data_IF_956950793779
#
_entry.id   IF_956950793779
#
_cell.length_a   1.000
_cell.length_b   1.000
_cell.length_c   1.000
_cell.angle_alpha   90.00
_cell.angle_beta   90.00
_cell.angle_gamma   90.00
#
_symmetry.space_group_name_H-M   'P 1'
#
loop_
_entity.id
_entity.type
_entity.pdbx_description
1 polymer ?
#
# COMPACT_ATOMS: atom_id res chain seq x y z
N UNK A 1 33.55 -4.10 -5.62
CA UNK A 1 33.28 -5.64 -5.54
C UNK A 1 32.12 -6.02 -5.16
N UNK A 2 31.06 -6.11 -5.56
CA UNK A 2 29.60 -6.43 -4.88
C UNK A 2 28.86 -7.35 -5.99
N UNK A 3 29.55 -7.46 -7.35
CA UNK A 3 28.23 -7.93 -8.30
C UNK A 3 28.52 -9.82 -8.66
N UNK A 4 29.01 -10.32 -7.68
CA UNK A 4 29.58 -11.66 -8.05
C UNK A 4 29.40 -13.06 -7.33
N UNK A 5 28.08 -12.98 -6.53
CA UNK A 5 27.53 -13.91 -5.69
C UNK A 5 25.91 -13.88 -6.43
N UNK A 6 24.97 -12.86 -7.18
CA UNK A 6 23.91 -12.79 -7.52
C UNK A 6 23.93 -12.86 -8.70
N UNK A 7 22.90 -13.77 -9.67
CA UNK A 7 23.51 -14.02 -11.15
C UNK A 7 21.55 -12.67 -11.49
N UNK A 8 21.54 -11.97 -12.37
CA UNK A 8 20.69 -11.75 -12.67
C UNK A 8 19.50 -13.04 -13.14
N UNK A 9 18.20 -12.59 -13.02
CA UNK A 9 17.48 -13.94 -13.75
C UNK A 9 16.90 -13.13 -15.29
N UNK A 10 16.75 -12.07 -15.16
CA UNK A 10 16.71 -11.27 -16.23
C UNK A 10 17.02 -9.97 -16.16
N UNK A 11 17.55 -9.24 -17.69
CA UNK A 11 18.66 -8.09 -17.91
C UNK A 11 18.02 -7.56 -18.99
N UNK A 12 17.66 -5.92 -18.98
CA UNK A 12 17.70 -5.37 -20.50
C UNK A 12 18.17 -4.24 -20.33
N UNK A 13 18.16 -3.33 -21.40
CA UNK A 13 18.75 -2.16 -21.38
C UNK A 13 17.27 -1.25 -21.84
N UNK A 14 18.13 -0.08 -21.03
CA UNK A 14 16.92 1.06 -21.27
C UNK A 14 17.56 2.48 -20.23
N UNK A 15 17.00 3.58 -20.79
CA UNK A 15 17.23 4.93 -19.97
C UNK A 15 16.26 5.07 -18.76
N UNK A 16 16.90 5.66 -17.59
CA UNK A 16 16.10 5.36 -16.24
C UNK A 16 15.66 6.87 -16.27
N UNK A 17 14.45 7.14 -15.64
CA UNK A 17 13.90 8.15 -15.07
C UNK A 17 13.46 7.99 -13.92
N UNK A 18 13.17 9.39 -13.30
CA UNK A 18 12.68 9.55 -11.77
C UNK A 18 11.30 10.50 -11.87
N UNK A 19 10.42 10.15 -11.09
CA UNK A 19 9.61 11.85 -11.12
C UNK A 19 10.67 12.95 -9.88
N UNK A 20 10.08 13.48 -10.43
CA UNK A 20 10.67 14.78 -9.40
C UNK A 20 10.47 15.26 -7.81
N UNK A 21 10.87 14.59 -6.75
CA UNK A 21 10.16 14.22 -5.22
C UNK A 21 9.41 16.01 -5.26
N UNK A 22 9.70 17.09 -5.52
CA UNK A 22 9.19 18.47 -5.48
C UNK A 22 8.00 18.69 -6.01
N UNK A 23 7.65 18.64 -7.88
CA UNK A 23 6.51 18.51 -8.64
C UNK A 23 5.74 17.54 -8.48
N UNK A 24 6.28 16.23 -8.14
CA UNK A 24 5.50 15.08 -8.34
C UNK A 24 5.35 14.64 -10.12
N UNK A 25 5.64 16.04 -11.61
CA UNK A 25 4.65 15.74 -12.38
C UNK A 25 6.26 15.97 -13.39
N UNK A 26 7.18 16.17 -12.51
CA UNK A 26 8.04 16.12 -14.27
C UNK A 26 9.01 15.26 -14.30
N UNK A 27 9.88 14.49 -15.39
CA UNK A 27 10.50 13.39 -15.38
C UNK A 27 12.46 13.92 -15.05
N UNK A 28 12.93 13.43 -14.47
CA UNK A 28 14.49 13.50 -14.02
C UNK A 28 14.98 12.99 -14.50
N UNK A 29 16.02 13.18 -15.86
CA UNK A 29 16.92 11.81 -16.49
C UNK A 29 17.80 10.99 -15.48
N UNK A 30 18.00 9.99 -14.77
CA UNK A 30 18.83 9.59 -14.42
C UNK A 30 19.80 8.96 -14.43
N UNK A 31 19.62 8.37 -15.86
CA UNK A 31 20.44 7.87 -16.13
C UNK A 31 21.09 8.39 -17.77
N UNK A 32 22.84 8.30 -18.01
CA UNK A 32 22.90 9.57 -19.33
C UNK A 32 22.85 8.61 -20.68
N UNK A 33 22.76 7.46 -20.36
CA UNK A 33 22.58 6.38 -21.71
C UNK A 33 21.76 5.20 -21.33
N UNK A 34 21.39 4.31 -22.39
CA UNK A 34 20.86 3.54 -22.00
C UNK A 34 22.05 2.30 -20.68
N UNK A 35 21.27 2.43 -19.65
CA UNK A 35 22.18 1.05 -19.10
C UNK A 35 21.37 0.03 -18.33
N UNK A 36 22.04 -1.28 -17.93
CA UNK A 36 21.59 -2.63 -17.99
C UNK A 36 20.41 -2.54 -16.59
N UNK A 37 19.34 -2.55 -16.87
CA UNK A 37 18.24 -2.82 -15.90
C UNK A 37 17.74 -3.96 -15.80
N UNK A 38 18.12 -4.46 -14.18
CA UNK A 38 18.23 -6.47 -14.24
C UNK A 38 17.54 -6.47 -12.63
N UNK A 39 16.87 -7.64 -13.21
CA UNK A 39 16.10 -8.53 -12.12
C UNK A 39 16.44 -9.39 -10.89
N UNK A 40 16.58 -9.49 -9.86
CA UNK A 40 17.39 -9.99 -8.94
C UNK A 40 17.14 -10.90 -7.79
N UNK A 41 17.34 -12.13 -7.22
CA UNK A 41 16.35 -12.59 -6.00
C UNK A 41 17.76 -12.55 -5.05
N UNK A 42 17.47 -11.79 -4.14
CA UNK A 42 17.83 -11.77 -2.90
C UNK A 42 17.41 -12.87 -1.56
N UNK A 43 18.51 -14.27 -2.28
CA UNK A 43 18.38 -15.26 -1.37
C UNK A 43 18.34 -14.91 0.35
N UNK A 44 19.18 -13.72 1.02
CA UNK A 44 19.53 -13.71 2.54
C UNK A 44 18.23 -12.87 3.03
N UNK A 45 17.38 -12.72 2.25
CA UNK A 45 15.87 -11.88 2.44
C UNK A 45 14.71 -12.07 1.99
N UNK A 46 15.05 -13.37 1.35
CA UNK A 46 13.67 -13.88 0.33
C UNK A 46 13.04 -13.08 -0.35
N UNK A 47 13.18 -12.29 -1.03
CA UNK A 47 12.49 -11.16 -1.99
C UNK A 47 13.70 -10.92 -3.42
N UNK A 48 12.56 -10.41 -4.22
CA UNK A 48 12.81 -9.83 -5.52
C UNK A 48 12.83 -8.36 -5.28
N UNK A 49 13.97 -8.45 -6.14
CA UNK A 49 14.80 -6.18 -6.73
C UNK A 49 14.88 -6.06 -8.47
N UNK A 50 14.41 -5.16 -8.39
CA UNK A 50 14.83 -4.26 -9.30
C UNK A 50 16.68 -3.33 -9.31
N UNK A 51 17.21 -3.52 -9.92
CA UNK A 51 18.65 -3.02 -9.88
C UNK A 51 18.83 -2.73 -10.71
N UNK A 52 19.36 -1.51 -10.86
CA UNK A 52 20.30 -0.70 -11.76
C UNK A 52 21.40 0.10 -11.63
N UNK A 53 22.60 -0.13 -12.44
CA UNK A 53 23.55 0.98 -11.81
C UNK A 53 24.49 1.54 -12.76
N UNK A 54 25.08 3.08 -12.46
CA UNK A 54 25.87 3.97 -13.36
C UNK A 54 26.62 3.99 -12.77
N UNK A 55 28.00 3.14 -13.87
CA UNK A 55 29.46 3.67 -13.07
C UNK A 55 29.13 2.89 -11.63
N UNK A 56 29.27 3.89 -10.51
CA UNK A 56 29.78 3.27 -9.03
C UNK A 56 28.13 2.95 -8.37
N UNK A 57 27.38 4.23 -9.12
CA UNK A 57 26.58 4.26 -8.27
C UNK A 57 24.93 3.75 -8.30
N UNK A 58 24.40 3.20 -7.45
CA UNK A 58 23.00 2.51 -8.11
C UNK A 58 21.88 3.53 -8.13
N UNK A 59 21.32 3.59 -9.36
CA UNK A 59 20.20 4.33 -9.57
C UNK A 59 18.75 3.81 -9.70
N UNK A 60 18.41 2.59 -9.77
CA UNK A 60 17.65 1.44 -9.26
C UNK A 60 17.68 0.50 -8.17
N UNK A 61 17.36 0.57 -7.31
CA UNK A 61 17.65 -0.62 -5.82
C UNK A 61 15.54 -0.79 -5.16
N UNK A 62 14.90 -0.85 -6.48
CA UNK A 62 13.26 -1.40 -5.87
C UNK A 62 13.18 -2.64 -5.19
N UNK A 63 12.52 -3.14 -4.72
CA UNK A 63 12.37 -3.99 -4.04
C UNK A 63 10.78 -4.70 -4.71
N UNK A 64 10.98 -5.52 -5.16
CA UNK A 64 9.06 -6.03 -5.43
C UNK A 64 8.66 -6.44 -4.93
N UNK A 65 7.19 -5.64 -4.68
CA UNK A 65 5.84 -6.32 -3.93
C UNK A 65 4.71 -7.09 -4.66
N UNK A 66 3.47 -7.50 -4.34
CA UNK A 66 2.54 -8.29 -4.72
C UNK A 66 1.74 -7.13 -5.37
N UNK A 67 1.82 -5.44 -4.76
CA UNK A 67 0.67 -5.27 -5.01
C UNK A 67 1.39 -3.68 -6.41
N UNK A 68 2.81 -4.15 -6.54
CA UNK A 68 3.08 -3.59 -7.13
C UNK A 68 2.88 -3.36 -8.90
N UNK A 69 2.25 -2.35 -9.59
CA UNK A 69 1.85 -2.10 -10.87
C UNK A 69 2.80 -1.77 -11.81
N UNK A 70 3.60 -1.95 -13.16
CA UNK A 70 3.92 -1.75 -14.20
C UNK A 70 3.37 -1.30 -14.90
N UNK A 71 3.08 0.11 -15.35
CA UNK A 71 2.01 1.04 -16.42
C UNK A 71 3.02 1.20 -17.75
N UNK A 72 2.33 0.74 -18.57
CA UNK A 72 3.08 1.20 -20.21
C UNK A 72 2.20 2.49 -20.03
N UNK A 73 2.97 3.69 -20.50
CA UNK A 73 2.39 5.16 -20.91
C UNK A 73 2.89 5.81 -22.07
N UNK A 74 3.45 4.87 -22.66
CA UNK A 74 3.35 4.98 -24.43
C UNK A 74 4.28 3.53 -24.96
N UNK A 75 4.41 3.96 -26.20
CA UNK A 75 5.00 2.62 -27.16
C UNK A 75 6.30 2.04 -26.70
N UNK A 76 7.19 3.02 -26.00
CA UNK A 76 8.39 2.36 -25.40
C UNK A 76 9.06 3.15 -24.03
N UNK A 77 7.92 3.18 -22.92
CA UNK A 77 8.19 3.87 -21.80
C UNK A 77 6.95 3.18 -21.15
N UNK A 78 7.30 2.79 -20.20
CA UNK A 78 6.57 2.48 -18.81
C UNK A 78 7.18 2.82 -17.40
N UNK A 79 6.93 2.68 -16.11
CA UNK A 79 6.81 3.30 -14.90
C UNK A 79 6.11 1.97 -13.85
N UNK A 80 6.39 2.39 -13.10
CA UNK A 80 6.30 2.04 -11.80
C UNK A 80 6.03 3.00 -10.45
N UNK A 81 5.34 2.71 -9.27
CA UNK A 81 5.79 3.59 -7.96
C UNK A 81 6.20 2.42 -6.76
N UNK A 82 7.30 2.99 -6.61
CA UNK A 82 8.07 1.99 -5.11
C UNK A 82 7.82 3.23 -4.18
N UNK A 83 6.54 2.55 -3.10
CA UNK A 83 6.66 3.10 -1.92
C UNK A 83 7.58 3.42 -0.67
N UNK A 84 8.28 2.54 -1.13
CA UNK A 84 9.27 2.03 -0.14
C UNK A 84 10.95 3.01 -0.29
N UNK A 85 10.84 3.20 -1.69
CA UNK A 85 11.61 4.40 -1.86
C UNK A 85 11.26 6.15 -2.46
N UNK A 86 9.91 5.93 -2.12
CA UNK A 86 9.40 7.04 -1.97
C UNK A 86 8.93 8.13 -3.18
N UNK A 87 9.16 6.89 -4.83
CA UNK A 87 9.79 7.60 -5.66
C UNK A 87 8.76 6.84 -7.31
N UNK A 88 9.10 7.28 -8.02
CA UNK A 88 8.45 6.95 -9.53
C UNK A 88 9.80 6.41 -10.43
N UNK A 89 9.62 5.09 -10.55
CA UNK A 89 10.97 4.93 -11.73
C UNK A 89 10.34 4.66 -12.81
N UNK A 90 10.93 5.39 -14.16
CA UNK A 90 10.62 5.37 -15.32
C UNK A 90 11.96 5.02 -16.39
N UNK A 91 11.17 3.77 -16.98
CA UNK A 91 12.03 3.61 -17.99
C UNK A 91 11.99 3.73 -19.51
N UNK A 92 12.68 4.07 -20.37
CA UNK A 92 12.53 4.53 -21.92
C UNK A 92 13.65 3.46 -22.68
N UNK A 93 13.03 2.48 -23.42
CA UNK A 93 13.46 1.01 -24.28
C UNK A 93 13.44 1.37 -25.23
N UNK A 94 14.95 1.01 -26.56
CA UNK A 94 14.88 1.15 -27.79
C UNK A 94 13.72 0.62 -28.77
N UNK A 95 13.22 -0.22 -28.16
CA UNK A 95 11.79 -0.96 -29.18
C UNK A 95 10.80 -1.28 -27.92
N UNK A 96 9.53 -1.45 -28.85
CA UNK A 96 8.33 -1.81 -28.06
C UNK A 96 8.54 -3.49 -27.27
N UNK A 97 9.52 -3.84 -27.85
CA UNK A 97 9.12 -5.34 -28.05
C UNK A 97 10.43 -5.87 -26.74
N UNK A 98 11.80 -4.65 -26.23
CA UNK A 98 11.79 -4.93 -25.47
C UNK A 98 10.98 -4.49 -24.13
N UNK A 99 10.18 -3.25 -24.21
CA UNK A 99 9.36 -3.18 -23.23
C UNK A 99 8.21 -4.19 -22.71
N UNK A 100 7.59 -4.74 -23.55
CA UNK A 100 7.32 -5.95 -23.78
C UNK A 100 7.37 -7.02 -22.95
N UNK A 101 8.86 -7.59 -23.05
CA UNK A 101 9.46 -8.50 -22.15
C UNK A 101 9.83 -8.19 -21.00
N UNK A 102 10.51 -6.43 -20.34
CA UNK A 102 9.69 -6.09 -19.20
C UNK A 102 8.91 -6.09 -18.59
N UNK A 103 7.66 -6.15 -19.39
CA UNK A 103 6.73 -6.03 -18.26
C UNK A 103 6.21 -7.52 -18.26
N UNK A 104 6.37 -8.56 -18.88
CA UNK A 104 5.62 -9.91 -18.83
C UNK A 104 7.22 -10.73 -17.56
N UNK A 105 8.42 -10.34 -17.49
CA UNK A 105 8.97 -10.26 -16.57
C UNK A 105 8.75 -9.76 -14.96
N UNK A 106 7.90 -8.82 -15.17
CA UNK A 106 7.56 -7.86 -14.12
C UNK A 106 6.39 -9.03 -13.54
N UNK A 107 5.63 -8.99 -14.24
CA UNK A 107 4.24 -9.41 -13.58
C UNK A 107 5.09 -11.06 -12.98
N UNK A 108 5.92 -12.10 -14.07
CA UNK A 108 6.54 -13.08 -13.44
C UNK A 108 7.17 -13.26 -12.22
N UNK A 109 7.89 -12.07 -11.85
CA UNK A 109 8.61 -12.05 -10.34
C UNK A 109 7.37 -11.38 -9.59
N UNK A 110 6.73 -10.49 -10.01
CA UNK A 110 5.62 -10.25 -8.83
C UNK A 110 5.00 -11.10 -8.46
N UNK A 111 4.41 -12.40 -9.26
CA UNK A 111 3.66 -13.62 -8.32
C UNK A 111 4.68 -14.45 -7.70
N UNK A 112 6.32 -14.76 -8.16
CA UNK A 112 7.21 -15.62 -7.53
C UNK A 112 7.15 -14.38 -6.01
N UNK A 113 7.16 -13.39 -6.05
CA UNK A 113 7.43 -12.63 -4.67
C UNK A 113 5.76 -13.38 -4.02
N UNK A 114 5.02 -13.34 -4.49
CA UNK A 114 3.05 -13.70 -3.67
C UNK A 114 3.61 -15.09 -3.39
N UNK A 115 4.01 -16.02 -3.92
CA UNK A 115 4.48 -17.23 -3.73
C UNK A 115 5.52 -17.33 -2.53
N UNK A 116 6.73 -17.02 -2.87
CA UNK A 116 7.84 -16.71 -1.89
C UNK A 116 7.03 -16.12 -0.27
N UNK A 117 6.18 -14.85 -0.13
CA UNK A 117 5.58 -14.79 1.01
C UNK A 117 4.77 -15.83 1.65
N UNK A 118 3.93 -16.32 0.86
CA UNK A 118 2.78 -17.15 1.07
C UNK A 118 3.66 -18.78 1.67
N UNK A 119 4.90 -18.95 0.88
CA UNK A 119 5.24 -20.38 1.32
C UNK A 119 6.44 -19.77 2.78
N UNK A 120 6.72 -18.16 3.24
CA UNK A 120 6.78 -17.84 4.16
C UNK A 120 6.11 -18.05 5.54
N UNK A 121 4.56 -17.74 5.49
CA UNK A 121 3.87 -18.02 6.09
C UNK A 121 3.58 -19.26 6.51
N UNK A 122 3.50 -20.01 5.93
CA UNK A 122 3.42 -21.77 6.52
C UNK A 122 4.63 -22.45 7.03
N UNK A 123 5.92 -22.02 7.39
CA UNK A 123 6.69 -22.05 7.77
C UNK A 123 6.85 -21.15 9.08
N UNK A 124 6.19 -21.25 10.29
CA UNK A 124 6.22 -20.26 10.97
C UNK A 124 7.24 -19.66 12.23
N UNK A 125 8.21 -19.02 11.23
CA UNK A 125 9.08 -18.04 11.54
C UNK A 125 9.29 -16.56 11.10
N UNK A 126 8.08 -15.89 11.98
CA UNK A 126 8.18 -14.31 11.99
C UNK A 126 9.23 -13.18 12.36
N UNK A 127 10.25 -13.55 11.58
CA UNK A 127 11.18 -12.43 11.95
C UNK A 127 11.05 -11.36 11.14
N UNK A 128 10.71 -10.54 11.79
CA UNK A 128 10.37 -8.74 11.27
C UNK A 128 11.68 -8.33 11.85
N UNK A 129 12.22 -8.05 10.04
CA UNK A 129 13.72 -7.10 10.37
C UNK A 129 13.63 -5.96 9.03
N UNK A 130 13.20 -5.41 10.33
CA UNK A 130 13.08 -3.61 9.71
C UNK A 130 14.61 -3.07 10.20
N UNK A 131 15.66 -3.63 9.46
CA UNK A 131 16.88 -2.82 9.34
C UNK A 131 17.41 -3.40 7.89
N UNK A 132 17.64 -2.06 7.03
CA UNK A 132 19.07 -1.45 6.81
C UNK A 132 18.85 -0.58 5.89
N UNK A 133 19.52 1.14 6.11
CA UNK A 133 20.10 1.99 5.08
C UNK A 133 21.15 1.52 5.47
N UNK A 134 22.03 1.87 4.19
CA UNK A 134 23.57 1.25 3.68
C UNK A 134 24.49 1.78 4.24
N UNK A 135 25.34 2.12 5.16
CA UNK A 135 26.71 3.18 5.59
C UNK A 135 26.83 3.61 4.92
N UNK A 136 27.06 4.84 4.78
CA UNK A 136 28.22 5.82 4.66
C UNK A 136 29.73 5.56 4.83
N UNK A 137 30.22 5.57 3.90
CA UNK A 137 31.94 5.14 4.26
C UNK A 137 32.46 6.29 5.01
N UNK A 138 33.69 5.95 5.81
CA UNK A 138 34.10 7.06 6.89
C UNK A 138 35.23 7.92 6.15
N UNK A 139 34.85 9.40 7.08
CA UNK A 139 35.88 10.00 7.03
C UNK A 139 36.90 10.20 8.56
N UNK A 140 38.02 9.74 8.36
CA UNK A 140 38.25 10.03 10.61
C UNK A 140 39.32 11.29 10.58
N UNK A 141 38.98 11.85 11.77
CA UNK A 141 40.22 12.82 12.29
C UNK A 141 39.94 12.50 13.58
N UNK A 142 41.40 12.99 14.13
CA UNK A 142 41.67 12.45 15.71
C UNK A 142 41.18 13.11 16.87
N UNK A 143 41.32 12.84 18.26
CA UNK A 143 41.88 13.55 19.12
C UNK A 143 41.59 15.26 19.58
N UNK A 144 40.38 15.58 20.85
CA UNK A 144 40.99 16.01 21.83
C UNK A 144 39.94 15.77 23.23
N UNK A 145 40.32 15.60 24.29
CA UNK A 145 39.55 15.70 25.44
C UNK A 145 39.73 17.25 25.88
N UNK A 146 38.21 17.82 26.07
CA UNK A 146 38.32 18.49 27.52
C UNK A 146 36.94 18.54 28.10
N UNK A 147 36.81 17.97 29.17
CA UNK A 147 36.16 19.39 30.43
C UNK A 147 35.41 20.57 30.41
N UNK A 148 34.42 20.67 31.19
CA UNK A 148 33.61 21.43 31.39
C UNK A 148 34.53 22.52 32.19
N UNK A 149 33.47 23.65 32.27
CA UNK A 149 33.80 24.45 33.08
C UNK A 149 32.47 25.95 33.14
N UNK A 150 31.82 25.92 33.98
CA UNK A 150 30.51 27.02 33.67
C UNK A 150 30.61 28.21 35.02
N UNK A 151 31.37 29.10 34.33
CA UNK A 151 31.36 30.31 34.92
C UNK A 151 31.15 31.86 33.53
N UNK A 152 30.52 32.22 33.01
CA UNK A 152 30.81 33.64 33.06
C UNK A 152 29.73 34.78 33.18
N UNK A 153 29.71 35.78 33.74
CA UNK A 153 28.45 36.98 33.82
C UNK A 153 28.95 38.16 33.01
N UNK A 154 28.35 38.35 31.87
CA UNK A 154 27.89 39.98 31.96
C UNK A 154 26.72 40.48 31.05
N UNK A 155 26.04 41.24 31.03
CA UNK A 155 25.00 41.88 30.52
C UNK A 155 25.12 43.35 30.64
N UNK A 156 24.61 44.15 29.71
CA UNK A 156 23.48 44.99 29.90
C UNK A 156 22.71 45.50 28.63
N UNK A 157 21.41 44.95 28.82
CA UNK A 157 20.34 45.24 28.11
C UNK A 157 19.77 46.88 28.28
N UNK A 158 19.07 47.64 27.47
CA UNK A 158 17.89 47.68 27.06
C UNK A 158 17.73 48.49 25.54
N UNK A 159 16.67 48.77 24.83
CA UNK A 159 15.24 48.77 24.79
C UNK A 159 14.82 48.36 23.27
N UNK A 160 13.31 48.20 23.12
CA UNK A 160 12.41 47.77 23.74
C UNK A 160 11.56 47.03 22.95
N UNK A 161 10.27 45.90 23.21
CA UNK A 161 9.56 45.93 24.44
C UNK A 161 8.27 46.60 23.46
N UNK A 162 6.85 45.49 22.81
CA UNK A 162 6.15 45.30 23.41
C UNK A 162 5.15 44.63 22.69
N UNK A 163 4.74 43.49 23.12
CA UNK A 163 3.58 42.26 23.10
C UNK A 163 2.56 42.05 24.42
N UNK A 164 0.84 42.21 24.44
CA UNK A 164 0.57 41.48 25.40
C UNK A 164 -0.63 41.00 24.58
N UNK A 165 -0.66 39.59 25.09
CA UNK A 165 -2.16 38.68 25.70
C UNK A 165 -3.17 38.70 24.43
N UNK A 166 -2.96 37.13 24.19
CA UNK A 166 -3.85 36.09 23.96
C UNK A 166 -5.50 36.34 24.46
N UNK A 167 -6.34 36.15 23.79
CA UNK A 167 -8.03 35.66 24.27
C UNK A 167 -8.44 34.75 23.30
N UNK A 168 -9.02 33.63 23.60
CA UNK A 168 -10.69 32.99 23.52
C UNK A 168 -10.95 32.83 21.49
N UNK A 169 -11.14 31.48 21.56
CA UNK A 169 -12.29 30.67 20.95
C UNK A 169 -13.50 31.56 20.57
N UNK A 170 -13.26 31.78 19.16
CA UNK A 170 -14.95 31.63 18.29
C UNK A 170 -14.97 30.15 17.54
N UNK A 171 -15.86 29.29 18.24
CA UNK A 171 -16.07 28.44 16.83
C UNK A 171 -17.68 28.95 16.00
N UNK A 172 -17.24 28.82 14.67
CA UNK A 172 -18.53 29.68 13.34
C UNK A 172 -18.83 28.46 12.26
N UNK A 173 -19.79 27.75 13.23
CA UNK A 173 -20.49 26.56 12.06
C UNK A 173 -21.17 27.36 10.71
N UNK A 174 -20.43 26.89 10.19
CA UNK A 174 -20.61 27.21 8.29
C UNK A 174 -21.52 26.30 7.64
N UNK A 175 -23.06 26.52 7.93
CA UNK A 175 -24.43 26.21 7.53
C UNK A 175 -24.05 26.14 6.12
N UNK A 176 -24.89 24.67 5.80
CA UNK A 176 -24.82 24.69 4.17
C UNK A 176 -25.76 25.36 3.14
N UNK A 177 -24.97 26.18 1.90
CA UNK A 177 -25.90 26.39 0.89
C UNK A 177 -25.65 25.53 -0.38
N UNK A 178 -26.70 25.47 -1.09
CA UNK A 178 -26.61 24.97 -2.35
C UNK A 178 -26.63 25.72 -3.84
N UNK A 179 -25.76 26.18 -4.29
CA UNK A 179 -26.04 26.66 -5.59
C UNK A 179 -25.08 25.63 -6.63
N UNK A 180 -25.74 25.37 -7.77
CA UNK A 180 -25.30 24.78 -8.60
C UNK A 180 -24.77 25.15 -9.53
N UNK A 181 -23.47 25.02 -9.88
CA UNK A 181 -22.32 25.32 -11.44
C UNK A 181 -21.15 24.81 -11.32
N UNK A 182 -21.53 24.31 -12.85
CA UNK A 182 -20.63 22.96 -13.26
C UNK A 182 -19.23 24.18 -13.32
N UNK A 183 -18.27 23.15 -13.31
CA UNK A 183 -16.76 23.61 -13.99
C UNK A 183 -16.55 22.30 -14.89
N UNK A 184 -16.11 22.97 -15.83
CA UNK A 184 -15.89 22.17 -16.82
C UNK A 184 -14.05 21.23 -16.76
N UNK A 185 -14.43 20.21 -17.42
CA UNK A 185 -13.09 19.13 -17.40
C UNK A 185 -12.34 19.35 -18.75
N UNK A 186 -10.86 19.09 -18.76
CA UNK A 186 -9.94 19.23 -19.65
C UNK A 186 -10.47 17.79 -20.79
N UNK A 187 -9.92 17.93 -21.56
CA UNK A 187 -10.19 16.33 -22.81
C UNK A 187 -8.67 15.45 -22.61
N UNK A 188 -9.60 14.43 -22.37
CA UNK A 188 -8.77 13.28 -22.30
C UNK A 188 -8.93 12.00 -23.87
N UNK A 189 -7.93 12.05 -24.84
CA UNK A 189 -8.03 11.61 -26.17
C UNK A 189 -8.57 10.53 -26.56
N UNK A 190 -9.25 9.28 -25.84
CA UNK A 190 -8.84 8.02 -25.97
C UNK A 190 -11.29 7.96 -26.55
N UNK A 191 -11.80 8.84 -26.83
CA UNK A 191 -13.06 8.33 -27.66
C UNK A 191 -13.06 7.80 -29.16
N UNK A 192 -11.89 7.89 -30.38
CA UNK A 192 -11.80 7.83 -31.50
C UNK A 192 -11.45 6.21 -32.05
N UNK A 193 -11.47 5.31 -31.60
CA UNK A 193 -10.55 3.88 -31.89
C UNK A 193 -12.63 2.93 -31.53
N UNK A 194 -13.56 3.49 -31.40
CA UNK A 194 -14.72 2.45 -31.66
C UNK A 194 -15.77 2.77 -32.19
N UNK A 195 -15.50 3.46 -33.47
CA UNK A 195 -16.49 4.19 -34.55
C UNK A 195 -16.02 3.39 -35.60
N UNK A 196 -14.87 3.46 -35.82
CA UNK A 196 -14.41 2.57 -37.14
C UNK A 196 -14.86 1.09 -37.55
N UNK A 197 -15.00 0.37 -36.70
CA UNK A 197 -15.81 -0.95 -37.01
C UNK A 197 -17.02 -1.09 -37.31
N UNK A 198 -17.80 0.26 -37.21
CA UNK A 198 -19.01 0.23 -38.16
C UNK A 198 -18.95 0.19 -38.85
N UNK A 199 -18.38 0.90 -39.98
CA UNK A 199 -17.97 1.47 -41.39
C UNK A 199 -17.59 0.35 -42.40
N UNK A 200 -16.92 -0.76 -42.29
CA UNK A 200 -16.36 -1.64 -42.75
C UNK A 200 -17.55 -2.48 -43.29
N UNK A 201 -18.55 -2.90 -42.66
CA UNK A 201 -19.31 -3.88 -42.90
C UNK A 201 -20.56 -3.81 -44.04
N UNK A 202 -20.35 -2.20 -43.98
CA UNK A 202 -21.77 -1.88 -45.09
C UNK A 202 -21.71 -1.63 -46.40
N UNK A 203 -20.16 -2.11 -47.06
CA UNK A 203 -20.06 -1.48 -48.00
C UNK A 203 -19.74 -2.88 -49.57
N UNK A 204 -20.49 -3.72 -48.26
CA UNK A 204 -20.06 -5.10 -49.07
C UNK A 204 -22.17 -6.12 -49.95
N UNK A 205 -22.68 -5.20 -49.34
CA UNK A 205 -24.15 -5.75 -49.81
C UNK A 205 -25.03 -4.44 -50.64
N UNK A 206 -24.38 -3.60 -51.54
CA UNK A 206 -25.54 -2.87 -52.30
C UNK A 206 -25.05 -3.37 -54.21
N UNK A 207 -25.17 -4.69 -53.78
CA UNK A 207 -25.51 -4.97 -55.56
C UNK A 207 -26.59 -6.58 -55.38
N UNK A 208 -27.53 -5.49 -55.94
CA UNK A 208 -28.59 -6.27 -56.49
C UNK A 208 -29.81 -6.07 -56.06
N UNK A 209 -31.10 -5.18 -56.75
CA UNK A 209 -32.27 -5.35 -56.67
C UNK A 209 -32.70 -4.20 -57.70
N UNK A 210 -33.34 -4.29 -59.20
CA UNK A 210 -33.69 -3.45 -59.60
C UNK A 210 -35.36 -4.17 -60.22
N UNK A 211 -36.43 -3.43 -60.08
CA UNK A 211 -37.41 -3.07 -60.82
C UNK A 211 -38.48 -2.13 -60.13
N UNK A 212 -38.89 -1.34 -60.71
CA UNK A 212 -40.60 -0.47 -60.66
C UNK A 212 -41.04 -0.12 -59.41
N UNK A 213 -41.20 0.73 -58.99
CA UNK A 213 -43.24 1.58 -59.42
C UNK A 213 -43.30 1.38 -58.02
N UNK A 214 -44.17 1.93 -57.42
CA UNK A 214 -45.33 2.16 -56.26
C UNK A 214 -44.49 1.74 -54.58
N UNK A 215 -45.28 2.69 -53.85
CA UNK A 215 -44.87 2.43 -52.52
C UNK A 215 -43.57 3.80 -51.71
N UNK A 216 -43.52 4.76 -51.95
CA UNK A 216 -42.59 5.93 -51.03
C UNK A 216 -42.17 5.97 -49.81
N UNK A 217 -43.39 5.61 -49.07
CA UNK A 217 -43.45 5.42 -48.00
C UNK A 217 -42.88 4.16 -46.97
N UNK A 218 -43.24 3.10 -47.28
CA UNK A 218 -42.43 2.01 -46.85
C UNK A 218 -41.09 1.42 -46.16
N UNK A 219 -40.42 2.08 -47.33
CA UNK A 219 -38.73 2.36 -47.09
C UNK A 219 -38.72 3.04 -46.03
N UNK A 220 -39.14 4.18 -45.77
CA UNK A 220 -38.74 5.04 -44.74
C UNK A 220 -39.69 4.84 -43.82
N UNK A 221 -40.27 3.85 -43.27
CA UNK A 221 -41.07 3.45 -42.15
C UNK A 221 -40.36 2.44 -41.79
N UNK A 222 -39.86 1.20 -42.97
CA UNK A 222 -38.53 0.43 -42.36
C UNK A 222 -37.57 0.84 -41.94
N UNK A 223 -37.13 1.76 -42.74
CA UNK A 223 -35.50 2.39 -42.10
C UNK A 223 -36.09 2.86 -40.68
N UNK A 224 -37.20 3.85 -40.25
CA UNK A 224 -37.06 4.76 -38.94
C UNK A 224 -38.04 3.38 -38.31
N UNK A 225 -37.76 2.05 -38.52
CA UNK A 225 -38.29 1.09 -37.21
C UNK A 225 -37.18 0.53 -37.06
N UNK A 226 -36.19 0.28 -37.46
CA UNK A 226 -34.58 -0.42 -37.78
C UNK A 226 -34.15 0.65 -36.80
N UNK A 227 -34.23 1.90 -36.94
CA UNK A 227 -32.88 3.08 -36.03
C UNK A 227 -33.37 2.73 -34.90
N UNK A 228 -35.10 2.87 -35.04
CA UNK A 228 -35.71 3.20 -33.73
C UNK A 228 -35.72 1.70 -32.36
N UNK A 229 -35.28 0.68 -33.00
CA UNK A 229 -34.83 -0.22 -32.53
C UNK A 229 -33.36 -0.27 -31.96
N UNK A 230 -32.36 -0.09 -32.94
CA UNK A 230 -31.04 0.31 -33.05
C UNK A 230 -31.12 1.54 -31.48
N UNK A 231 -32.06 2.14 -31.62
CA UNK A 231 -31.74 3.43 -30.41
C UNK A 231 -31.89 2.74 -29.01
N UNK A 232 -33.14 1.82 -29.23
CA UNK A 232 -33.44 1.08 -27.80
C UNK A 232 -32.17 0.58 -27.68
N UNK A 233 -31.53 -0.39 -28.19
CA UNK A 233 -30.85 -1.30 -27.95
C UNK A 233 -29.54 -0.90 -27.57
N UNK A 234 -28.71 0.47 -27.86
CA UNK A 234 -27.93 1.57 -27.39
C UNK A 234 -28.64 2.21 -25.90
N UNK A 235 -30.09 2.56 -25.71
CA UNK A 235 -30.18 2.86 -24.92
C UNK A 235 -30.28 1.95 -23.91
N UNK A 236 -30.75 0.30 -24.08
CA UNK A 236 -30.47 -0.80 -22.88
C UNK A 236 -29.20 -0.57 -22.99
N UNK A 237 -27.84 -1.10 -23.72
CA UNK A 237 -26.70 -0.96 -23.45
C UNK A 237 -26.25 0.49 -22.61
N UNK A 238 -26.42 1.54 -22.62
CA UNK A 238 -26.17 3.01 -21.78
C UNK A 238 -26.73 3.16 -20.34
N UNK A 239 -28.03 2.05 -20.05
CA UNK A 239 -28.61 1.88 -18.64
C UNK A 239 -27.82 0.89 -18.18
N UNK A 240 -27.01 -0.25 -18.43
CA UNK A 240 -26.56 -1.27 -18.32
C UNK A 240 -24.92 -0.62 -17.81
N UNK A 241 -24.45 0.08 -18.84
CA UNK A 241 -23.73 0.85 -18.86
C UNK A 241 -23.71 1.88 -17.26
N UNK A 242 -24.19 2.78 -16.98
CA UNK A 242 -25.00 3.22 -15.90
C UNK A 242 -24.58 2.84 -15.26
N UNK A 243 -25.79 1.46 -14.66
CA UNK A 243 -25.28 0.75 -13.52
C UNK A 243 -24.11 -0.03 -12.93
N UNK A 244 -23.10 -0.25 -13.83
CA UNK A 244 -21.82 -0.66 -13.65
C UNK A 244 -21.37 0.75 -13.35
N UNK A 245 -21.22 1.71 -13.97
CA UNK A 245 -20.89 3.15 -13.22
C UNK A 245 -20.94 2.84 -11.25
N UNK A 246 -22.65 3.12 -11.30
CA UNK A 246 -23.15 3.14 -9.96
C UNK A 246 -22.41 2.54 -8.92
N UNK A 247 -22.31 1.11 -9.34
CA UNK A 247 -21.59 -0.18 -8.53
C UNK A 247 -20.03 0.15 -8.26
N UNK A 248 -19.69 1.12 -9.29
CA UNK A 248 -17.93 1.31 -9.28
C UNK A 248 -17.79 2.15 -8.36
N UNK A 249 -18.61 3.30 -8.39
CA UNK A 249 -18.64 4.33 -7.53
C UNK A 249 -18.76 4.08 -6.39
N UNK A 250 -20.12 2.48 -6.17
CA UNK A 250 -20.43 2.64 -4.38
C UNK A 250 -19.07 1.91 -3.99
N UNK A 251 -18.27 0.73 -4.85
CA UNK A 251 -17.46 -0.04 -4.32
C UNK A 251 -16.19 1.19 -4.26
N UNK A 252 -15.92 1.87 -4.65
CA UNK A 252 -15.02 2.98 -4.77
C UNK A 252 -15.17 3.76 -3.29
N UNK A 253 -16.42 4.26 -2.61
CA UNK A 253 -16.47 4.81 -1.38
C UNK A 253 -16.34 3.95 -0.02
N UNK A 254 -16.98 2.86 -0.68
CA UNK A 254 -16.47 1.90 0.67
C UNK A 254 -15.11 2.08 0.81
N UNK A 255 -14.14 1.38 -0.14
CA UNK A 255 -12.84 1.24 -0.39
C UNK A 255 -12.38 2.68 0.53
N UNK A 256 -12.85 3.90 0.12
CA UNK A 256 -12.33 5.11 0.95
C UNK A 256 -12.67 5.12 1.61
N UNK A 257 -13.57 4.88 2.30
CA UNK A 257 -14.17 4.97 3.95
C UNK A 257 -12.74 3.92 4.25
N UNK A 258 -12.41 2.75 3.98
CA UNK A 258 -11.57 1.53 4.83
C UNK A 258 -10.81 2.43 4.89
N UNK A 259 -10.02 2.88 3.69
CA UNK A 259 -8.32 3.23 3.61
C UNK A 259 -8.85 4.38 4.37
N UNK A 260 -9.46 5.60 4.86
CA UNK A 260 -9.85 6.38 5.72
C UNK A 260 -9.71 6.06 6.98
N UNK A 261 -10.24 4.77 7.51
CA UNK A 261 -10.23 4.10 8.70
C UNK A 261 -8.76 3.44 9.34
N UNK A 262 -8.66 3.08 8.57
CA UNK A 262 -6.72 1.95 8.49
C UNK A 262 -6.29 3.45 8.45
N UNK A 263 -5.98 4.42 8.04
CA UNK A 263 -5.05 5.87 8.23
C UNK A 263 -5.42 6.02 9.77
N UNK A 264 -6.60 6.71 10.46
CA UNK A 264 -6.71 6.51 11.15
C UNK A 264 -6.35 6.26 12.81
N UNK A 265 -6.57 4.68 12.10
CA UNK A 265 -6.03 3.32 13.07
C UNK A 265 -4.22 3.80 13.29
N UNK A 266 -3.84 4.04 12.06
CA UNK A 266 -2.42 3.60 12.10
C UNK A 266 -1.86 4.88 12.43
N UNK A 267 -2.28 6.39 12.48
CA UNK A 267 -2.12 7.25 13.05
C UNK A 267 -2.25 6.99 14.57
N UNK A 268 -3.42 6.48 15.04
CA UNK A 268 -3.15 6.26 16.65
C UNK A 268 -2.16 5.28 17.15
N UNK A 269 -1.86 4.27 16.14
CA UNK A 269 -1.03 3.22 16.52
C UNK A 269 0.73 4.06 16.66
N UNK A 270 1.13 5.13 15.59
CA UNK A 270 1.81 5.67 15.77
C UNK A 270 2.14 6.75 17.02
N UNK A 271 1.29 7.27 17.57
CA UNK A 271 1.21 7.63 18.90
C UNK A 271 1.33 6.64 20.11
N UNK A 272 0.24 5.87 19.97
CA UNK A 272 0.75 4.92 21.20
C UNK A 272 2.43 4.07 20.83
N UNK A 273 3.03 3.89 20.02
CA UNK A 273 4.27 3.75 20.01
C UNK A 273 4.89 4.52 20.37
N UNK A 274 5.24 5.89 20.48
CA UNK A 274 5.13 7.06 20.69
C UNK A 274 5.17 7.16 22.36
N UNK A 275 4.09 6.67 23.16
CA UNK A 275 3.85 6.53 24.33
C UNK A 275 5.09 5.75 25.04
N UNK A 276 5.00 4.24 24.23
CA UNK A 276 5.56 3.53 24.98
C UNK A 276 6.41 3.73 24.92
N UNK A 277 7.45 4.45 23.84
CA UNK A 277 8.95 4.54 23.62
C UNK A 277 9.54 5.08 24.86
N UNK A 278 8.36 6.26 25.08
CA UNK A 278 8.62 7.32 26.51
C UNK A 278 8.52 7.11 27.60
N UNK A 279 7.82 5.75 27.66
CA UNK A 279 7.73 4.97 29.26
C UNK A 279 9.00 3.52 29.01
N UNK A 280 9.56 3.06 28.06
CA UNK A 280 10.73 2.37 27.88
C UNK A 280 12.08 4.07 28.33
N UNK A 281 12.17 5.07 27.95
CA UNK A 281 12.93 5.21 28.42
C UNK A 281 12.96 6.25 29.68
N UNK A 282 12.01 6.35 30.31
CA UNK A 282 11.89 6.48 31.96
C UNK A 282 11.93 5.08 32.38
N UNK A 283 12.12 4.31 31.89
CA UNK A 283 12.39 3.01 33.02
C UNK A 283 13.58 2.66 32.43
N UNK A 284 14.50 2.76 31.72
CA UNK A 284 16.05 3.04 31.17
C UNK A 284 16.36 3.97 32.23
N UNK A 285 16.18 5.25 31.85
CA UNK A 285 16.72 6.07 33.12
C UNK A 285 16.35 5.78 34.66
N UNK A 286 15.52 5.58 34.97
CA UNK A 286 15.33 4.81 36.69
C UNK A 286 16.01 3.83 37.17
N UNK A 287 16.31 2.98 35.83
CA UNK A 287 17.22 1.47 35.92
C UNK A 287 18.77 1.66 36.21
N UNK A 288 19.26 3.22 35.37
CA UNK A 288 20.78 4.02 35.18
C UNK A 288 20.77 4.33 36.88
N UNK A 289 19.77 5.33 36.78
CA UNK A 289 20.12 5.60 38.70
C UNK A 289 20.28 4.82 39.22
N UNK A 290 19.36 3.45 39.59
CA UNK A 290 19.03 2.91 40.31
C UNK A 290 21.01 1.83 40.26
N UNK A 291 21.34 1.85 39.32
CA UNK A 291 22.59 1.18 38.67
C UNK A 291 23.79 2.20 39.66
N UNK A 292 23.78 3.46 39.48
CA UNK A 292 24.34 4.43 40.19
C UNK A 292 24.52 4.66 41.51
N UNK A 293 23.21 4.27 42.26
CA UNK A 293 23.26 4.11 43.44
C UNK A 293 24.10 2.85 43.73
N UNK A 294 23.36 1.58 43.26
CA UNK A 294 24.36 0.87 43.58
C UNK A 294 25.80 0.83 44.06
N UNK A 295 26.45 1.23 42.56
CA UNK A 295 27.56 1.32 42.40
C UNK A 295 28.66 2.34 43.25
N UNK A 296 27.85 3.16 43.59
CA UNK A 296 28.83 4.29 44.73
C UNK A 296 28.10 3.51 46.38
N UNK A 297 27.39 2.79 46.48
CA UNK A 297 27.17 2.07 47.76
C UNK A 297 28.23 1.21 47.58
N UNK A 298 29.02 0.44 46.76
CA UNK A 298 29.85 -0.19 46.40
C UNK A 298 31.67 0.16 47.09
N UNK A 299 31.46 1.39 46.36
CA UNK A 299 33.17 2.15 46.56
C UNK A 299 33.43 2.54 47.60
N UNK A 300 32.65 2.36 49.04
CA UNK A 300 33.01 3.12 50.68
C UNK A 300 33.76 2.01 51.53
N UNK A 301 33.76 0.63 51.00
CA UNK A 301 34.59 -0.37 52.12
C UNK A 301 35.95 -1.27 51.46
N UNK A 302 37.21 -0.33 51.49
CA UNK A 302 38.46 -0.93 51.25
C UNK A 302 39.39 -0.23 51.77
N UNK A 303 39.30 0.13 53.28
CA UNK A 303 40.85 0.55 53.90
C UNK A 303 40.50 0.17 55.74
N UNK A 304 40.73 -0.96 56.24
CA UNK A 304 41.43 -1.26 57.41
C UNK A 304 40.36 -0.75 58.88
N UNK A 305 40.70 -1.39 60.04
CA UNK A 305 40.33 -1.64 60.98
C UNK A 305 38.87 -2.11 61.65
N UNK A 306 38.55 -2.99 62.84
CA UNK A 306 37.45 -3.39 62.79
C UNK A 306 37.03 -2.13 64.54
N UNK A 307 35.80 -2.65 65.66
CA UNK A 307 35.16 -3.36 64.96
C UNK A 307 33.57 -2.61 65.60
N UNK A 308 32.15 -3.32 65.22
CA UNK A 308 30.91 -2.86 66.26
C UNK A 308 30.36 -2.05 64.33
N UNK A 309 28.41 -2.34 64.69
CA UNK A 309 27.74 -1.22 63.86
C UNK A 309 26.74 -1.73 63.17
N UNK A 310 27.27 -2.20 62.07
CA UNK A 310 26.98 -2.42 60.34
C UNK A 310 26.49 -3.37 59.75
N UNK A 311 26.51 -4.36 60.59
CA UNK A 311 26.34 -5.60 60.30
C UNK A 311 24.39 -5.96 60.04
N UNK A 312 23.62 -5.18 60.64
CA UNK A 312 22.81 -5.10 60.33
C UNK A 312 21.76 -5.00 59.20
N UNK A 313 21.98 -3.51 59.15
CA UNK A 313 21.41 -2.96 57.75
C UNK A 313 21.98 -3.96 56.49
N UNK A 314 22.79 -4.40 55.87
CA UNK A 314 23.43 -4.76 54.96
C UNK A 314 22.88 -6.15 54.20
N UNK A 315 22.21 -6.45 55.70
CA UNK A 315 21.57 -8.49 56.24
C UNK A 315 20.11 -7.99 55.63
N UNK A 316 20.09 -6.81 56.02
CA UNK A 316 18.22 -6.18 55.47
C UNK A 316 18.07 -6.29 54.11
N UNK A 317 18.74 -5.28 54.03
CA UNK A 317 18.73 -4.72 52.29
C UNK A 317 18.82 -6.23 51.53
N UNK A 318 20.08 -7.24 51.60
CA UNK A 318 19.95 -8.15 51.23
C UNK A 318 18.52 -9.16 50.83
N UNK A 319 17.80 -9.36 52.27
CA UNK A 319 16.71 -10.06 52.73
C UNK A 319 15.36 -8.74 52.03
N UNK A 320 15.64 -8.16 51.74
CA UNK A 320 14.40 -6.83 51.27
C UNK A 320 14.69 -7.10 49.80
N UNK A 321 15.62 -7.20 49.26
CA UNK A 321 16.15 -7.36 47.70
C UNK A 321 15.68 -8.98 47.31
N UNK A 322 16.46 -10.00 48.34
CA UNK A 322 15.92 -11.68 48.30
C UNK A 322 13.56 -11.74 47.99
N UNK A 323 13.18 -11.00 49.14
CA UNK A 323 11.76 -10.61 48.70
C UNK A 323 11.29 -9.90 47.29
N UNK A 324 11.41 -8.94 47.10
CA UNK A 324 11.63 -8.41 45.67
C UNK A 324 11.23 -9.71 44.87
N UNK A 325 12.73 -10.44 44.47
CA UNK A 325 13.33 -11.35 43.81
C UNK A 325 11.92 -12.28 43.72
N UNK A 326 11.51 -12.43 44.84
CA UNK A 326 10.74 -13.24 45.19
C UNK A 326 9.20 -13.43 44.54
N UNK A 327 8.97 -11.89 45.25
CA UNK A 327 7.52 -10.86 44.27
C UNK A 327 8.15 -10.91 42.79
N UNK A 328 8.54 -10.75 42.21
CA UNK A 328 8.69 -10.56 40.73
C UNK A 328 8.58 -11.77 40.10
N UNK A 329 9.09 -13.10 40.76
CA UNK A 329 9.42 -14.40 40.34
C UNK A 329 7.74 -14.75 40.05
N UNK A 330 6.88 -14.42 41.43
CA UNK A 330 5.68 -14.98 41.63
C UNK A 330 5.09 -14.24 40.26
N UNK A 331 5.24 -12.69 39.92
CA UNK A 331 4.13 -12.18 38.87
C UNK A 331 4.93 -12.36 37.70
N UNK A 332 5.96 -13.21 37.60
CA UNK A 332 6.11 -13.57 36.33
C UNK A 332 5.44 -14.91 35.62
N UNK A 333 5.31 -15.86 36.79
CA UNK A 333 4.60 -16.94 36.55
C UNK A 333 3.35 -16.65 36.74
N UNK A 334 2.73 -15.83 37.30
CA UNK A 334 1.20 -15.48 36.99
C UNK A 334 0.87 -14.77 35.16
N UNK A 335 1.71 -14.03 35.34
CA UNK A 335 1.97 -13.45 34.41
C UNK A 335 1.93 -14.66 32.59
N UNK A 336 2.56 -15.66 32.34
CA UNK A 336 2.69 -16.83 32.04
C UNK A 336 1.52 -17.56 32.05
N UNK A 337 1.31 -17.75 33.11
CA UNK A 337 -0.29 -18.26 33.41
C UNK A 337 -1.62 -18.03 32.56
N UNK A 338 -1.36 -16.33 32.96
CA UNK A 338 -2.23 -15.20 32.27
C UNK A 338 -2.62 -15.77 30.49
N UNK A 339 -1.27 -15.21 30.46
CA UNK A 339 -0.52 -15.90 28.64
C UNK A 339 -1.09 -16.88 28.16
N UNK A 340 -0.87 -18.01 28.39
CA UNK A 340 -1.16 -19.63 28.24
C UNK A 340 -3.07 -19.62 28.30
N UNK A 341 -3.48 -18.65 29.27
CA UNK A 341 -5.03 -18.88 29.00
C UNK A 341 -5.53 -17.75 28.09
N UNK A 342 -4.52 -17.00 27.17
CA UNK A 342 -5.15 -16.55 26.53
C UNK A 342 -4.60 -17.03 25.44
N UNK A 343 -4.09 -17.85 25.00
CA UNK A 343 -3.64 -18.40 23.76
C UNK A 343 -4.51 -19.54 23.84
N UNK A 344 -5.15 -20.45 25.13
CA UNK A 344 -6.03 -21.36 25.07
C UNK A 344 -7.35 -20.71 24.36
N UNK A 345 -7.67 -19.54 24.76
CA UNK A 345 -8.76 -18.75 24.65
C UNK A 345 -8.89 -18.22 22.79
N UNK A 346 -8.14 -17.74 22.48
CA UNK A 346 -7.71 -17.77 20.96
C UNK A 346 -7.35 -18.74 20.45
N UNK A 347 -7.27 -20.33 20.81
CA UNK A 347 -6.97 -20.66 19.80
C UNK A 347 -8.58 -21.41 20.01
N UNK A 348 -9.39 -21.72 20.97
CA UNK A 348 -10.93 -21.63 21.07
C UNK A 348 -11.57 -21.03 20.08
N UNK A 349 -11.57 -20.02 20.32
CA UNK A 349 -12.00 -18.62 19.25
C UNK A 349 -11.68 -19.07 18.10
N UNK A 350 -10.01 -19.18 17.23
CA UNK A 350 -9.90 -19.84 16.42
C UNK A 350 -10.73 -20.58 15.78
N UNK A 351 -10.56 -21.72 16.82
CA UNK A 351 -11.84 -22.91 16.01
C UNK A 351 -13.33 -22.77 15.58
N UNK A 352 -13.46 -22.17 17.06
CA UNK A 352 -14.69 -21.86 16.24
C UNK A 352 -15.35 -21.36 15.23
N UNK A 353 -14.05 -20.02 14.81
CA UNK A 353 -14.25 -19.03 13.54
C UNK A 353 -14.52 -20.37 12.21
N UNK A 354 -13.37 -21.18 12.15
CA UNK A 354 -13.31 -22.03 11.80
C UNK A 354 -13.99 -23.41 11.37
N UNK A 355 -14.48 -23.43 12.27
CA UNK A 355 -16.00 -24.74 12.19
C UNK A 355 -17.13 -23.73 11.38
N UNK A 356 -17.74 -22.24 11.86
CA UNK A 356 -18.33 -21.53 11.31
C UNK A 356 -18.34 -21.27 9.92
N UNK A 357 -17.13 -21.36 9.69
CA UNK A 357 -16.60 -20.94 8.20
C UNK A 357 -16.72 -22.06 7.35
N UNK A 358 -16.68 -23.75 8.11
CA UNK A 358 -16.93 -24.64 7.14
C UNK A 358 -18.31 -25.12 7.02
N UNK A 359 -19.35 -24.42 8.27
CA UNK A 359 -20.70 -24.36 8.11
C UNK A 359 -21.57 -25.34 7.08
N UNK A 360 -22.16 -26.34 6.93
CA UNK A 360 -22.38 -26.70 5.65
C UNK A 360 -23.89 -25.77 5.36
N UNK A 361 -24.45 -25.25 5.88
CA UNK A 361 -25.43 -24.06 5.69
C UNK A 361 -24.71 -23.30 5.22
N UNK A 362 -24.09 -22.45 5.59
CA UNK A 362 -23.16 -21.53 5.28
C UNK A 362 -22.83 -21.68 3.95
N UNK A 363 -21.78 -23.11 3.49
CA UNK A 363 -21.78 -22.95 2.07
C UNK A 363 -23.07 -23.73 1.14
N UNK A 364 -23.94 -24.17 1.45
CA UNK A 364 -25.19 -24.32 1.35
C UNK A 364 -25.96 -23.17 0.44
N UNK A 365 -26.23 -22.39 1.26
CA UNK A 365 -26.29 -20.81 1.11
C UNK A 365 -25.58 -19.94 0.03
N UNK A 366 -24.13 -20.17 0.24
CA UNK A 366 -23.31 -19.46 -0.89
C UNK A 366 -23.29 -20.11 -2.25
N UNK A 367 -23.48 -21.47 -1.93
CA UNK A 367 -23.75 -22.08 -3.26
C UNK A 367 -24.74 -21.75 -3.86
N UNK A 368 -26.13 -21.68 -3.27
CA UNK A 368 -27.50 -21.57 -3.65
C UNK A 368 -27.24 -19.62 -4.43
N UNK A 369 -26.83 -19.08 -3.54
CA UNK A 369 -26.62 -17.53 -3.95
C UNK A 369 -25.83 -17.52 -5.07
N UNK A 370 -24.68 -18.43 -5.63
CA UNK A 370 -24.13 -18.29 -6.82
C UNK A 370 -25.39 -18.88 -7.71
N UNK A 371 -25.62 -20.00 -7.66
CA UNK A 371 -26.76 -20.67 -8.77
C UNK A 371 -28.00 -19.46 -8.78
N UNK A 372 -28.46 -18.66 -8.16
CA UNK A 372 -29.10 -17.99 -8.47
C UNK A 372 -29.17 -16.52 -9.20
N UNK A 373 -27.60 -16.26 -8.88
CA UNK A 373 -26.91 -15.16 -9.71
C UNK A 373 -26.97 -15.85 -11.48
N UNK A 374 -26.31 -16.92 -11.93
CA UNK A 374 -26.77 -17.78 -13.00
C UNK A 374 -28.03 -17.83 -13.63
N UNK A 375 -28.97 -18.16 -13.00
CA UNK A 375 -30.30 -18.20 -13.20
C UNK A 375 -30.70 -16.79 -13.64
N UNK A 376 -30.51 -15.81 -12.74
CA UNK A 376 -30.60 -14.28 -13.23
C UNK A 376 -29.89 -13.98 -14.48
N UNK A 377 -28.91 -14.19 -14.43
CA UNK A 377 -27.90 -14.14 -16.00
C UNK A 377 -28.80 -15.08 -17.45
N UNK A 378 -29.40 -16.19 -16.89
CA UNK A 378 -29.67 -16.80 -17.78
C UNK A 378 -31.42 -15.99 -18.19
N UNK A 379 -32.27 -15.74 -17.22
CA UNK A 379 -33.50 -14.95 -17.32
C UNK A 379 -33.32 -13.68 -18.25
N UNK A 380 -32.24 -12.98 -17.60
CA UNK A 380 -31.75 -11.87 -18.66
C UNK A 380 -31.28 -12.46 -20.44
N UNK A 381 -31.02 -13.51 -20.61
CA UNK A 381 -30.58 -13.75 -21.70
C UNK A 381 -31.87 -14.44 -22.43
N UNK A 382 -32.47 -14.96 -21.88
CA UNK A 382 -33.58 -15.44 -22.46
C UNK A 382 -34.49 -14.13 -22.97
N UNK A 383 -35.23 -13.40 -21.53
CA UNK A 383 -35.68 -12.13 -21.78
C UNK A 383 -35.47 -11.45 -23.64
N UNK A 384 -34.10 -11.25 -23.53
CA UNK A 384 -33.73 -10.54 -24.80
C UNK A 384 -33.54 -11.21 -25.82
N UNK A 385 -33.62 -12.69 -26.14
CA UNK A 385 -33.76 -13.43 -27.44
C UNK A 385 -35.51 -13.32 -27.33
N UNK A 386 -36.16 -13.76 -26.53
CA UNK A 386 -37.54 -13.19 -26.93
C UNK A 386 -37.94 -11.68 -27.25
N UNK A 387 -37.49 -10.87 -26.72
CA UNK A 387 -37.44 -9.55 -27.37
C UNK A 387 -37.49 -9.59 -28.91
N UNK A 388 -35.77 -10.18 -29.54
CA UNK A 388 -35.80 -9.90 -30.49
C UNK A 388 -36.83 -10.88 -31.42
N UNK A 389 -37.45 -12.04 -30.65
CA UNK A 389 -38.45 -13.15 -31.47
C UNK A 389 -39.63 -12.25 -31.80
N UNK A 390 -39.87 -10.89 -30.72
CA UNK A 390 -41.02 -10.44 -31.18
C UNK A 390 -41.08 -9.25 -32.40
N UNK A 391 -39.40 -8.71 -32.36
CA UNK A 391 -39.20 -7.59 -32.94
C UNK A 391 -39.25 -8.12 -34.83
N UNK A 392 -38.82 -9.67 -34.81
CA UNK A 392 -38.97 -10.25 -35.95
C UNK A 392 -39.98 -10.54 -36.29
N UNK A 393 -40.94 -11.37 -35.36
CA UNK A 393 -42.73 -11.58 -35.93
C UNK A 393 -43.02 -9.97 -36.26
N UNK A 394 -42.70 -9.00 -35.46
CA UNK A 394 -43.65 -7.40 -35.79
C UNK A 394 -42.69 -7.03 -37.16
N UNK A 395 -42.02 -7.41 -37.86
CA UNK A 395 -41.31 -7.34 -39.06
C UNK A 395 -41.92 -8.03 -40.09
N UNK A 396 -42.33 -9.50 -39.95
CA UNK A 396 -42.90 -10.00 -40.84
C UNK A 396 -44.68 -10.13 -40.80
N UNK A 397 -44.93 -9.49 -39.97
CA UNK A 397 -47.08 -9.05 -40.25
C UNK A 397 -46.72 -7.56 -40.29
#
# INVERSE_FOLDING_TARGET
>A
FFFFREQPIFSCNAHVFHIDPKTKRTWITASSKAISVSFFYDSSRNLYRIISVEGSKAVINSTITPNMTFTQTSQKFGQWSDVRANTVYGLGFASEAELGKFIEKFQEVKEATKNALNKASTNGNSTVTSANASPVTARSSMSNSDSFDPNNVDAPIPATGNVPAVSKKTVTIIQTNRHSTIPSHPPTNDALNNANTLSNELKQMSINSSSSDGMTTSSAEQQLKYENERLKLALAQSSANAKKWEIELATLKSNNLRLTSALQESTANVDEWKRQLHSYKEENQRLKIRYQELEASKGGSTTGGAPSGSAGATTEMADELRREIALLKSRIEDLEKELMNQEIELKAANKSLKDKQNDPTVKQLTTLCSQFSVHITELNGLQKEMEKVIQTHHKAT
#
